data_IF_039062305112
#
_entry.id   IF_039062305112
#
_cell.length_a   1.000
_cell.length_b   1.000
_cell.length_c   1.000
_cell.angle_alpha   90.00
_cell.angle_beta   90.00
_cell.angle_gamma   90.00
#
_symmetry.space_group_name_H-M   'P 1'
#
loop_
_entity.id
_entity.type
_entity.pdbx_description
1 polymer ?
#
# COMPACT_ATOMS: atom_id res chain seq x y z
N UNK A 1 -23.09 5.24 15.08
CA UNK A 1 -21.96 4.13 14.87
C UNK A 1 -20.94 4.71 14.52
N UNK A 2 -19.54 3.92 15.62
CA UNK A 2 -18.29 4.53 15.89
C UNK A 2 -18.06 3.17 15.25
N UNK A 3 -18.17 2.97 13.99
CA UNK A 3 -17.12 1.42 13.54
C UNK A 3 -16.23 2.02 13.18
N UNK A 4 -15.00 2.16 13.82
CA UNK A 4 -13.49 2.20 12.92
C UNK A 4 -13.77 1.27 12.40
N UNK A 5 -13.03 1.11 11.10
CA UNK A 5 -13.12 0.50 9.80
C UNK A 5 -11.53 -0.14 10.20
N UNK A 6 -11.45 -1.17 9.90
CA UNK A 6 -9.66 -1.40 10.00
C UNK A 6 -8.82 -1.24 8.53
N UNK A 7 -7.74 -1.02 8.29
CA UNK A 7 -6.97 -0.14 7.31
C UNK A 7 -5.66 -1.19 7.09
N UNK A 8 -5.30 -1.52 5.61
CA UNK A 8 -4.14 -1.66 5.23
C UNK A 8 -3.93 -0.87 3.71
N UNK A 9 -2.65 -0.53 4.07
CA UNK A 9 -1.86 0.06 3.18
C UNK A 9 -0.49 -0.37 2.36
N UNK A 10 -0.66 -0.41 0.87
CA UNK A 10 0.46 -1.29 0.64
C UNK A 10 0.58 -0.08 -0.53
N UNK A 11 2.20 0.46 -0.28
CA UNK A 11 2.31 1.51 -0.60
C UNK A 11 3.77 1.33 -1.12
N UNK A 12 4.18 1.87 -2.79
CA UNK A 12 5.26 2.49 -3.23
C UNK A 12 6.07 3.16 -3.28
N UNK A 13 7.39 3.12 -2.43
CA UNK A 13 8.36 3.63 -2.55
C UNK A 13 9.32 4.82 -3.15
N UNK A 14 9.43 4.20 -4.56
CA UNK A 14 9.50 4.85 -5.44
C UNK A 14 8.11 5.84 -6.42
N UNK A 15 6.91 5.89 -5.62
CA UNK A 15 6.31 6.86 -6.26
C UNK A 15 6.27 7.99 -6.24
N UNK A 16 6.75 8.84 -7.58
CA UNK A 16 6.68 10.11 -7.55
C UNK A 16 5.33 10.93 -8.08
N UNK A 17 4.56 10.18 -8.15
CA UNK A 17 2.78 10.29 -8.42
C UNK A 17 2.34 10.73 -6.94
N UNK A 18 2.45 10.12 -6.26
CA UNK A 18 1.77 9.86 -4.52
C UNK A 18 2.57 8.69 -3.37
N UNK A 19 3.42 10.05 -3.41
CA UNK A 19 4.54 9.60 -2.51
C UNK A 19 4.11 8.85 -1.23
N UNK A 20 4.66 8.19 -0.09
CA UNK A 20 3.90 7.32 0.63
C UNK A 20 4.54 8.18 1.93
N UNK A 21 5.03 8.98 2.29
CA UNK A 21 5.40 9.61 3.49
C UNK A 21 3.97 10.01 4.26
N UNK A 22 2.94 10.63 3.91
CA UNK A 22 1.72 10.88 4.28
C UNK A 22 0.82 10.10 4.62
N UNK A 23 1.34 8.65 4.12
CA UNK A 23 0.10 7.46 4.05
C UNK A 23 0.98 6.82 5.55
N UNK A 24 2.50 6.63 5.33
CA UNK A 24 2.96 5.92 6.91
C UNK A 24 2.62 6.88 7.93
N UNK A 25 2.96 8.24 8.00
CA UNK A 25 2.73 9.08 9.39
C UNK A 25 1.02 8.53 9.81
N UNK A 26 -0.12 8.87 8.58
CA UNK A 26 -1.28 8.62 9.04
C UNK A 26 -1.57 7.10 9.50
N UNK A 27 -0.25 6.28 8.74
CA UNK A 27 -0.65 5.00 10.03
C UNK A 27 0.03 4.88 11.49
N UNK A 28 0.88 5.66 11.54
CA UNK A 28 1.25 5.74 12.96
C UNK A 28 0.27 6.17 13.64
N UNK A 29 -0.26 7.39 13.36
CA UNK A 29 -1.44 7.99 13.78
C UNK A 29 -2.16 7.22 14.36
N UNK A 30 -2.60 6.57 13.76
CA UNK A 30 -3.96 5.31 13.36
C UNK A 30 -3.75 4.43 14.60
N UNK A 31 -2.28 3.75 14.63
CA UNK A 31 -1.85 2.95 15.03
C UNK A 31 -1.79 3.32 16.65
N UNK A 32 -1.40 4.66 17.18
CA UNK A 32 -1.45 5.70 18.40
C UNK A 32 -2.97 5.12 18.96
N UNK A 33 -3.69 5.87 18.14
CA UNK A 33 -5.50 5.55 18.80
C UNK A 33 -5.72 3.97 18.84
N UNK A 34 -4.93 2.76 18.60
CA UNK A 34 -4.75 1.61 19.16
C UNK A 34 -5.98 0.97 17.72
N UNK A 35 -6.04 1.78 16.66
CA UNK A 35 -6.71 1.15 15.68
C UNK A 35 -6.00 -0.23 14.43
N UNK A 36 -6.50 -0.96 14.73
CA UNK A 36 -6.01 -1.76 13.42
C UNK A 36 -5.58 -1.29 12.39
N UNK A 37 -4.83 -0.96 11.76
CA UNK A 37 -3.60 -0.78 10.88
C UNK A 37 -2.46 -1.01 10.71
N UNK A 38 -2.32 -1.42 9.53
CA UNK A 38 -0.65 -1.76 8.72
C UNK A 38 -0.62 -1.13 7.40
N UNK A 39 0.61 -1.00 7.38
CA UNK A 39 1.54 -0.27 6.30
C UNK A 39 2.65 -0.56 5.98
N UNK A 40 2.60 -1.18 4.79
CA UNK A 40 3.91 -1.90 3.95
C UNK A 40 4.30 -0.96 2.99
N UNK A 41 5.72 -0.68 3.10
CA UNK A 41 6.22 0.13 1.63
C UNK A 41 7.21 -0.83 1.05
N UNK A 42 7.02 -0.85 -0.50
CA UNK A 42 7.74 -1.52 -1.51
C UNK A 42 8.68 -0.41 -1.89
N UNK A 43 10.22 -0.31 -1.25
CA UNK A 43 10.98 0.24 -1.94
C UNK A 43 11.20 0.58 -3.12
N UNK A 44 11.72 -0.30 -4.21
CA UNK A 44 11.41 0.01 -5.63
C UNK A 44 10.38 -0.11 -6.57
N UNK A 45 9.60 -0.05 -5.95
CA UNK A 45 7.78 0.08 -6.20
C UNK A 45 7.63 1.05 -6.75
N UNK A 46 7.11 1.58 -8.19
CA UNK A 46 6.77 2.83 -8.54
C UNK A 46 4.84 2.63 -8.37
N UNK A 47 4.26 3.93 -8.26
CA UNK A 47 2.86 3.87 -8.88
C UNK A 47 2.31 3.04 -9.97
N UNK A 48 1.42 2.46 -9.58
CA UNK A 48 0.29 1.25 -10.28
C UNK A 48 1.13 0.08 -9.97
N UNK A 49 2.46 -0.61 -9.25
CA UNK A 49 3.10 -1.36 -9.64
C UNK A 49 2.73 -2.84 -8.96
N UNK A 50 1.13 -3.04 -9.39
CA UNK A 50 0.08 -4.26 -8.82
C UNK A 50 -0.19 -4.29 -10.30
N UNK A 51 -0.19 -3.52 -11.12
CA UNK A 51 -1.03 -3.46 -12.84
C UNK A 51 -0.07 -3.95 -13.59
N UNK A 52 -0.49 -5.65 -14.60
CA UNK A 52 0.69 -6.30 -15.18
C UNK A 52 0.66 -5.08 -16.52
N UNK A 53 1.46 -4.95 -16.78
CA UNK A 53 1.93 -4.93 -18.32
C UNK A 53 3.56 -3.74 -18.16
N UNK A 54 3.97 -3.35 -19.50
CA UNK A 54 5.09 -3.16 -19.82
C UNK A 54 5.25 -1.40 -18.92
N UNK A 55 6.41 -0.93 -18.75
CA UNK A 55 6.81 -0.10 -18.06
C UNK A 55 6.21 1.05 -19.27
N UNK A 56 5.70 2.13 -18.72
CA UNK A 56 4.88 3.91 -19.34
C UNK A 56 5.17 4.72 -18.38
N UNK A 57 5.22 6.06 -19.40
CA UNK A 57 4.95 7.04 -18.37
C UNK A 57 3.65 7.19 -18.79
N UNK A 58 2.76 8.14 -18.14
CA UNK A 58 1.60 8.36 -17.67
C UNK A 58 1.40 9.78 -16.91
N UNK A 59 0.84 10.85 -17.45
CA UNK A 59 0.94 12.00 -16.67
C UNK A 59 2.81 13.10 -16.50
N UNK A 60 3.59 12.75 -16.45
CA UNK A 60 4.65 12.51 -16.47
C UNK A 60 4.86 12.08 -15.40
N UNK A 61 4.75 10.76 -14.78
CA UNK A 61 5.30 9.49 -13.66
C UNK A 61 5.64 8.29 -14.59
N UNK A 62 7.18 7.93 -14.21
CA UNK A 62 6.86 6.02 -14.76
C UNK A 62 6.31 5.22 -13.59
N UNK A 63 5.51 4.39 -14.44
CA UNK A 63 5.26 3.30 -13.62
C UNK A 63 5.68 2.19 -14.40
N UNK A 64 5.89 0.91 -13.82
CA UNK A 64 5.70 -0.20 -14.12
C UNK A 64 5.59 -0.91 -12.81
N UNK A 65 5.03 -2.62 -13.62
CA UNK A 65 4.96 -3.54 -12.94
C UNK A 65 5.43 -4.05 -12.28
N UNK A 66 6.14 -4.74 -10.91
CA UNK A 66 6.25 -5.38 -9.99
C UNK A 66 5.76 -6.55 -9.17
N UNK A 67 6.35 -7.62 -10.06
CA UNK A 67 5.70 -8.74 -9.59
C UNK A 67 6.19 -9.31 -8.25
N UNK A 68 7.14 -9.25 -7.95
CA UNK A 68 7.74 -9.47 -6.64
C UNK A 68 6.57 -8.53 -5.50
N UNK A 69 6.73 -7.54 -5.99
CA UNK A 69 5.85 -6.42 -4.75
C UNK A 69 4.60 -6.95 -4.70
N UNK A 70 3.78 -7.06 -5.91
CA UNK A 70 2.53 -7.39 -6.06
C UNK A 70 2.42 -8.48 -5.54
N UNK A 71 3.04 -9.56 -5.62
CA UNK A 71 2.78 -11.10 -5.23
C UNK A 71 3.16 -11.06 -3.77
N UNK A 72 3.64 -10.35 -2.88
CA UNK A 72 3.72 -10.08 -1.55
C UNK A 72 2.53 -9.01 -0.95
N UNK A 73 2.35 -8.25 -1.91
CA UNK A 73 0.81 -7.06 -1.54
C UNK A 73 -0.60 -7.77 -1.74
N UNK A 74 -1.01 -8.71 -2.08
CA UNK A 74 -1.62 -10.09 -2.24
C UNK A 74 -1.44 -11.30 -1.10
N UNK A 75 -0.56 -11.51 -0.41
CA UNK A 75 0.17 -11.76 0.90
C UNK A 75 -0.56 -11.25 1.54
N UNK A 76 -0.09 -10.20 2.35
CA UNK A 76 -0.56 -9.13 2.86
C UNK A 76 -1.70 -8.67 3.06
N UNK A 77 -2.75 -8.61 2.11
CA UNK A 77 -3.81 -8.76 1.94
C UNK A 77 -4.70 -9.41 2.17
N UNK A 78 -4.36 -10.86 2.24
CA UNK A 78 -5.21 -11.77 2.42
C UNK A 78 -4.89 -12.19 4.55
N UNK A 79 -3.33 -12.18 4.74
CA UNK A 79 -3.39 -11.73 6.24
C UNK A 79 -4.38 -11.14 6.87
N UNK A 80 -4.05 -9.96 6.45
CA UNK A 80 -4.95 -8.66 7.03
C UNK A 80 -6.73 -8.72 6.96
N UNK A 81 -7.46 -9.28 5.94
CA UNK A 81 -8.46 -9.76 5.95
C UNK A 81 -8.63 -11.00 6.67
N UNK A 82 -7.86 -12.05 6.90
CA UNK A 82 -7.67 -13.16 8.03
C UNK A 82 -8.22 -12.39 9.40
N UNK A 83 -7.10 -11.80 9.86
CA UNK A 83 -7.57 -10.75 10.70
C UNK A 83 -8.32 -9.89 11.31
N UNK A 84 -8.60 -8.86 10.15
CA UNK A 84 -9.84 -7.93 10.57
C UNK A 84 -11.12 -8.86 10.22
N UNK A 85 -11.33 -9.87 9.82
CA UNK A 85 -12.88 -10.25 9.62
C UNK A 85 -13.34 -11.62 10.57
N UNK A 86 -12.13 -11.58 11.75
CA UNK A 86 -12.52 -12.35 12.61
C UNK A 86 -13.95 -12.33 13.94
#
# INVERSE_FOLDING_TARGET
MDTVTPLLMLLAGRDDWTPPAACETRARDLAGQGRLVRAKVYPSATHGFDQPGQGRMYLGHFMTYDGAATSDARVELEKFLADALR
#
